data_IF_234592248559
#
_entry.id   IF_234592248559
#
_cell.length_a   1.000
_cell.length_b   1.000
_cell.length_c   1.000
_cell.angle_alpha   90.00
_cell.angle_beta   90.00
_cell.angle_gamma   90.00
#
_symmetry.space_group_name_H-M   'P 1'
#
loop_
_entity.id
_entity.type
_entity.pdbx_description
1 polymer ?
#
# COMPACT_ATOMS: atom_id res chain seq x y z
N UNK A 1 48.83 9.81 6.57
CA UNK A 1 47.64 11.23 6.51
C UNK A 1 46.31 10.32 6.94
N UNK A 2 45.33 10.75 7.64
CA UNK A 2 43.83 10.16 8.10
C UNK A 2 42.86 9.83 7.13
N UNK A 3 43.37 10.32 5.63
CA UNK A 3 42.11 10.68 4.52
C UNK A 3 42.20 9.61 3.44
N UNK A 4 43.79 8.65 3.74
CA UNK A 4 43.87 7.67 2.54
C UNK A 4 43.56 6.64 2.48
N UNK A 5 43.80 5.56 1.68
CA UNK A 5 43.42 3.96 2.47
C UNK A 5 42.30 3.44 2.57
N UNK A 6 41.24 4.28 1.99
CA UNK A 6 40.10 3.56 2.26
C UNK A 6 39.48 2.59 0.67
N UNK A 7 38.85 2.25 1.06
CA UNK A 7 38.21 0.87 0.12
C UNK A 7 36.56 0.96 0.45
N UNK A 8 35.75 1.35 -0.99
CA UNK A 8 34.49 0.92 -1.02
C UNK A 8 34.01 0.01 -2.01
N UNK A 9 33.32 -0.40 -0.95
CA UNK A 9 32.68 -1.96 -1.82
C UNK A 9 30.89 -1.64 -2.01
N UNK A 10 30.14 -1.71 -2.99
CA UNK A 10 29.15 -2.18 -3.02
C UNK A 10 28.64 -3.69 -2.56
N UNK A 11 27.74 -3.80 -1.07
CA UNK A 11 27.14 -5.47 -0.79
C UNK A 11 26.28 -5.26 -1.69
N UNK A 12 25.93 -6.50 -2.58
CA UNK A 12 25.25 -6.52 -3.58
C UNK A 12 23.48 -7.61 -2.12
N UNK A 13 22.76 -7.42 -2.10
CA UNK A 13 21.61 -8.19 -1.28
C UNK A 13 21.01 -8.53 -2.56
N UNK A 14 20.44 -10.40 -2.25
CA UNK A 14 19.84 -11.23 -3.08
C UNK A 14 17.85 -10.80 -2.34
N UNK A 15 17.84 -9.78 -1.58
CA UNK A 15 16.64 -10.43 -1.02
C UNK A 15 15.54 -9.65 -1.84
N UNK A 16 15.63 -8.61 -2.81
CA UNK A 16 14.70 -8.36 -3.99
C UNK A 16 13.94 -9.70 -4.32
N UNK A 17 15.50 -10.16 -5.06
CA UNK A 17 15.32 -11.85 -5.97
C UNK A 17 14.23 -12.70 -4.90
N UNK A 18 14.89 -12.91 -3.79
CA UNK A 18 14.52 -14.13 -3.34
C UNK A 18 12.69 -14.09 -2.89
N UNK A 19 12.26 -12.56 -2.92
CA UNK A 19 11.12 -12.20 -2.71
C UNK A 19 10.10 -12.33 -3.83
N UNK A 20 10.93 -12.35 -5.08
CA UNK A 20 10.40 -12.60 -6.21
C UNK A 20 10.27 -14.16 -6.60
N UNK A 21 11.16 -14.46 -6.57
CA UNK A 21 11.09 -15.92 -6.71
C UNK A 21 10.17 -16.83 -5.25
N UNK A 22 10.06 -16.25 -4.26
CA UNK A 22 9.41 -16.92 -3.28
C UNK A 22 8.19 -16.49 -3.64
N UNK A 23 8.00 -15.34 -4.17
CA UNK A 23 6.15 -14.70 -4.83
C UNK A 23 5.92 -15.94 -5.74
N UNK A 24 6.65 -16.18 -6.51
CA UNK A 24 6.15 -16.83 -7.85
C UNK A 24 6.35 -18.67 -7.55
N UNK A 25 6.83 -19.10 -6.55
CA UNK A 25 6.86 -20.02 -6.05
C UNK A 25 5.31 -20.79 -5.16
N UNK A 26 4.94 -19.63 -4.04
CA UNK A 26 3.28 -19.02 -3.33
C UNK A 26 2.29 -19.48 -4.68
N UNK A 27 2.91 -18.18 -5.32
CA UNK A 27 1.33 -18.20 -6.50
C UNK A 27 1.15 -19.56 -7.37
N UNK A 28 2.30 -20.72 -7.53
CA UNK A 28 2.61 -21.80 -8.07
C UNK A 28 1.93 -22.67 -7.33
N UNK A 29 1.85 -23.13 -5.94
CA UNK A 29 1.69 -24.11 -4.61
C UNK A 29 0.79 -24.17 -3.80
N UNK A 30 0.35 -22.41 -3.57
CA UNK A 30 -0.85 -22.00 -2.86
C UNK A 30 -1.91 -21.95 -3.87
N UNK A 31 -3.06 -22.73 -3.47
CA UNK A 31 -4.61 -22.27 -4.32
C UNK A 31 -5.18 -21.50 -3.34
N UNK A 32 -4.42 -20.71 -1.84
CA UNK A 32 -5.40 -19.75 -1.72
C UNK A 32 -4.78 -18.49 -1.81
N UNK A 33 -3.39 -18.18 -2.26
CA UNK A 33 -2.31 -17.06 -2.44
C UNK A 33 -3.35 -16.03 -3.53
N UNK A 34 -4.41 -16.32 -4.28
CA UNK A 34 -5.28 -15.28 -4.55
C UNK A 34 -6.19 -16.07 -5.39
N UNK A 35 -7.66 -15.10 -5.20
CA UNK A 35 -8.40 -15.39 -5.59
C UNK A 35 -8.67 -16.53 -7.03
N UNK A 36 -9.35 -17.47 -7.71
CA UNK A 36 -9.51 -18.58 -8.69
C UNK A 36 -9.95 -17.37 -10.21
N UNK A 37 -10.59 -16.37 -9.42
CA UNK A 37 -10.75 -15.21 -10.95
C UNK A 37 -9.87 -14.77 -11.15
N UNK A 38 -8.62 -14.13 -10.11
CA UNK A 38 -7.37 -13.51 -10.32
C UNK A 38 -6.29 -14.77 -11.09
N UNK A 39 -6.33 -15.68 -10.43
CA UNK A 39 -5.80 -16.87 -11.06
C UNK A 39 -5.87 -16.52 -12.69
N UNK A 40 -6.76 -17.47 -12.85
CA UNK A 40 -7.20 -17.40 -14.32
C UNK A 40 -7.00 -16.20 -14.92
N UNK A 41 -7.20 -14.90 -14.88
CA UNK A 41 -6.77 -13.60 -15.45
C UNK A 41 -5.84 -13.60 -15.51
N UNK A 42 -4.82 -13.85 -14.59
CA UNK A 42 -3.29 -14.01 -14.68
C UNK A 42 -2.52 -14.54 -15.34
N UNK A 43 -3.08 -15.85 -15.67
CA UNK A 43 -2.36 -16.68 -16.32
C UNK A 43 -2.83 -16.45 -18.12
N UNK A 44 -3.66 -15.22 -18.20
CA UNK A 44 -4.13 -15.24 -19.60
C UNK A 44 -5.31 -16.22 -20.19
N UNK A 45 -6.15 -16.94 -19.25
CA UNK A 45 -7.07 -17.69 -19.07
C UNK A 45 -8.56 -16.98 -19.88
N UNK A 46 -9.17 -17.54 -20.95
CA UNK A 46 -10.46 -16.61 -20.76
C UNK A 46 -11.70 -17.06 -19.42
N UNK A 47 -12.08 -16.15 -19.15
CA UNK A 47 -12.61 -15.87 -17.83
C UNK A 47 -14.09 -15.05 -17.92
N UNK A 48 -15.29 -15.31 -17.72
CA UNK A 48 -16.31 -14.88 -17.75
C UNK A 48 -16.35 -13.58 -16.77
N UNK A 49 -16.49 -12.01 -17.08
CA UNK A 49 -16.48 -10.74 -16.40
C UNK A 49 -17.37 -10.92 -15.17
N UNK A 50 -16.25 -10.86 -13.88
CA UNK A 50 -17.04 -10.94 -12.36
C UNK A 50 -17.32 -9.66 -12.46
N UNK A 51 -18.65 -9.15 -11.70
CA UNK A 51 -19.10 -8.04 -10.68
C UNK A 51 -18.60 -8.16 -8.72
N UNK A 52 -18.37 -7.79 -8.91
CA UNK A 52 -18.23 -7.69 -7.10
C UNK A 52 -19.48 -7.14 -6.41
N UNK A 53 -20.57 -7.56 -6.10
CA UNK A 53 -21.43 -6.88 -5.00
C UNK A 53 -20.92 -6.14 -4.08
N UNK A 54 -21.28 -5.17 -4.24
CA UNK A 54 -20.76 -4.13 -3.36
C UNK A 54 -21.80 -2.66 -3.31
N UNK A 55 -21.95 -2.41 -1.93
CA UNK A 55 -22.96 -1.05 -1.81
C UNK A 55 -21.73 0.09 -2.41
N UNK A 56 -22.28 0.47 -3.46
CA UNK A 56 -21.94 1.57 -3.90
C UNK A 56 -21.54 3.01 -2.94
N UNK A 57 -20.65 3.80 -2.75
CA UNK A 57 -21.26 5.19 -1.93
C UNK A 57 -21.99 6.00 -2.48
N UNK A 58 -22.70 6.91 -1.90
CA UNK A 58 -23.76 7.91 -2.21
C UNK A 58 -22.89 9.23 -3.02
N UNK A 59 -22.16 9.53 -2.58
CA UNK A 59 -20.83 10.44 -3.01
C UNK A 59 -19.20 9.92 -2.97
N UNK A 60 -19.04 10.17 -4.03
CA UNK A 60 -17.34 9.91 -4.71
C UNK A 60 -16.61 10.61 -3.75
N UNK A 61 -16.45 12.28 -3.61
CA UNK A 61 -15.98 13.33 -3.35
C UNK A 61 -15.20 12.62 -1.69
N UNK A 62 -14.17 13.19 -1.64
CA UNK A 62 -13.10 11.97 -0.40
C UNK A 62 -12.48 13.61 0.49
N UNK A 63 -13.01 13.59 1.45
CA UNK A 63 -12.04 14.75 2.73
C UNK A 63 -10.57 14.79 2.11
N UNK A 64 -10.05 16.28 2.19
CA UNK A 64 -8.73 16.17 1.55
C UNK A 64 -8.44 15.65 0.28
N UNK A 65 -8.99 15.54 -0.42
CA UNK A 65 -8.52 15.52 -1.58
C UNK A 65 -9.52 16.57 -2.73
N UNK A 66 -8.67 16.78 -4.19
CA UNK A 66 -9.53 17.49 -4.61
C UNK A 66 -10.83 17.05 -5.77
N UNK A 67 -12.24 17.45 -5.83
CA UNK A 67 -12.74 16.85 -6.52
C UNK A 67 -12.71 16.08 -7.95
N UNK A 68 -13.58 14.91 -7.95
CA UNK A 68 -12.84 14.06 -9.03
C UNK A 68 -13.42 14.56 -10.24
N UNK A 69 -12.59 14.84 -11.63
CA UNK A 69 -13.11 15.11 -12.76
C UNK A 69 -13.85 13.47 -13.42
N UNK A 70 -15.04 13.89 -14.50
CA UNK A 70 -15.87 12.87 -14.77
C UNK A 70 -14.82 11.27 -15.23
N UNK A 71 -13.55 11.47 -15.94
CA UNK A 71 -12.91 10.39 -16.07
C UNK A 71 -12.52 9.92 -15.05
N UNK A 72 -12.02 10.45 -14.17
CA UNK A 72 -11.60 9.93 -12.57
C UNK A 72 -12.65 9.22 -11.71
N UNK A 73 -13.96 10.13 -12.05
CA UNK A 73 -14.97 9.54 -11.12
C UNK A 73 -15.51 8.05 -11.70
N UNK A 74 -15.65 7.75 -13.20
CA UNK A 74 -15.95 6.60 -13.54
C UNK A 74 -14.62 5.57 -14.02
N UNK A 75 -13.42 5.77 -13.66
CA UNK A 75 -12.18 4.87 -12.85
C UNK A 75 -12.93 4.01 -11.49
N UNK A 76 -12.79 5.30 -10.58
CA UNK A 76 -13.28 4.90 -9.00
C UNK A 76 -14.81 4.26 -8.96
N UNK A 77 -15.72 4.45 -9.81
CA UNK A 77 -16.97 3.41 -9.59
C UNK A 77 -16.69 2.27 -10.35
N UNK A 78 -15.92 1.99 -11.57
CA UNK A 78 -16.11 0.65 -12.05
C UNK A 78 -14.95 -0.34 -11.07
N UNK A 79 -13.91 0.65 -10.50
CA UNK A 79 -12.73 -0.54 -10.24
C UNK A 79 -13.27 -1.03 -8.57
N UNK A 80 -14.35 -0.05 -8.44
CA UNK A 80 -15.02 -0.59 -7.13
C UNK A 80 -16.20 -1.75 -6.82
N UNK A 81 -16.05 -2.42 -8.22
CA UNK A 81 -17.62 -3.13 -9.12
C UNK A 81 -16.61 -4.27 -9.56
N UNK A 82 -15.25 -4.20 -10.02
CA UNK A 82 -14.80 -5.20 -10.43
C UNK A 82 -13.79 -5.78 -10.01
N UNK A 83 -13.42 -7.50 -9.65
CA UNK A 83 -12.22 -7.62 -9.39
C UNK A 83 -10.55 -7.13 -9.47
N UNK A 84 -10.37 -7.10 -10.96
CA UNK A 84 -9.29 -6.58 -11.22
C UNK A 84 -9.71 -5.52 -11.93
N UNK A 85 -8.86 -4.18 -12.57
CA UNK A 85 -9.33 -3.21 -12.98
C UNK A 85 -7.53 -2.83 -13.32
N UNK A 86 -7.33 -2.16 -14.45
CA UNK A 86 -6.09 -1.20 -14.89
C UNK A 86 -6.29 0.18 -15.23
N UNK A 87 -5.52 0.91 -14.49
CA UNK A 87 -6.28 2.34 -14.87
C UNK A 87 -5.05 2.83 -15.57
N UNK A 88 -4.84 3.54 -16.20
CA UNK A 88 -4.29 4.24 -17.52
C UNK A 88 -4.31 5.65 -17.39
N UNK A 89 -3.34 6.10 -17.37
CA UNK A 89 -3.44 7.98 -17.45
C UNK A 89 -1.73 8.74 -17.45
N UNK A 90 -1.67 9.57 -18.96
CA UNK A 90 -1.18 10.40 -18.99
C UNK A 90 -0.36 11.03 -17.60
N UNK A 91 1.22 11.36 -17.86
CA UNK A 91 1.50 12.46 -16.61
C UNK A 91 0.92 13.48 -16.14
N UNK A 92 0.04 13.70 -15.31
CA UNK A 92 -0.52 15.17 -14.62
C UNK A 92 -1.69 14.67 -14.59
N UNK A 93 -2.30 13.43 -14.84
CA UNK A 93 -3.64 13.43 -14.97
C UNK A 93 -4.27 13.33 -13.52
N UNK A 94 -3.81 13.12 -12.74
CA UNK A 94 -4.29 13.03 -11.08
C UNK A 94 -4.37 11.52 -10.84
N UNK A 95 -3.62 10.43 -11.41
CA UNK A 95 -3.05 9.46 -10.98
C UNK A 95 -3.40 9.09 -9.80
N UNK A 96 -2.76 9.67 -8.95
CA UNK A 96 -2.36 9.53 -7.16
C UNK A 96 -3.53 10.18 -7.07
N UNK A 97 -4.38 10.83 -6.86
CA UNK A 97 -5.40 11.15 -6.38
C UNK A 97 -6.59 10.37 -6.67
N UNK A 98 -6.83 9.97 -7.97
CA UNK A 98 -7.65 8.99 -8.46
C UNK A 98 -7.66 7.37 -7.34
N UNK A 99 -5.85 7.19 -7.23
CA UNK A 99 -5.61 6.02 -6.46
C UNK A 99 -6.01 6.09 -4.89
N UNK A 100 -5.80 7.10 -4.25
CA UNK A 100 -6.26 7.61 -3.05
C UNK A 100 -7.29 7.61 -2.65
N UNK A 101 -8.16 8.51 -3.56
CA UNK A 101 -9.73 8.23 -3.54
C UNK A 101 -10.40 6.58 -4.10
N UNK A 102 -9.81 5.83 -4.64
CA UNK A 102 -10.08 4.27 -4.63
C UNK A 102 -9.74 3.91 -3.08
N UNK A 103 -8.89 3.74 -2.79
CA UNK A 103 -8.27 3.26 -1.38
C UNK A 103 -8.74 3.52 -0.38
N UNK A 104 -9.53 5.15 -0.18
CA UNK A 104 -10.66 5.91 1.34
C UNK A 104 -11.64 4.72 0.93
N UNK A 105 -12.40 5.06 -0.75
CA UNK A 105 -13.50 4.06 -0.94
C UNK A 105 -13.88 2.32 -0.59
N UNK A 106 -12.39 1.91 -0.67
CA UNK A 106 -12.27 0.29 -0.31
C UNK A 106 -11.73 0.18 1.37
N UNK A 107 -11.08 1.14 1.98
CA UNK A 107 -11.33 1.63 3.26
C UNK A 107 -12.40 1.23 4.26
N UNK A 108 -13.06 2.00 3.73
CA UNK A 108 -14.51 2.14 4.18
C UNK A 108 -15.81 1.66 3.77
N UNK A 109 -15.61 0.46 3.34
CA UNK A 109 -16.21 -0.81 2.97
C UNK A 109 -16.06 -1.76 4.20
N UNK A 110 -14.69 -1.81 4.78
CA UNK A 110 -14.39 -2.58 6.22
C UNK A 110 -14.52 -4.01 5.98
N UNK A 111 -14.08 -4.22 4.75
CA UNK A 111 -13.55 -5.72 4.54
C UNK A 111 -12.58 -5.88 5.05
N UNK A 112 -11.45 -5.06 5.59
CA UNK A 112 -10.65 -5.52 6.09
C UNK A 112 -9.65 -4.30 5.57
N UNK A 113 -8.07 -4.82 5.54
CA UNK A 113 -6.70 -3.96 5.37
C UNK A 113 -7.16 -3.72 3.71
N UNK A 114 -5.89 -2.09 3.53
CA UNK A 114 -6.23 -2.25 1.79
C UNK A 114 -4.88 -2.09 1.84
N UNK A 115 -4.03 -3.05 1.75
CA UNK A 115 -2.59 -2.98 0.97
C UNK A 115 -2.35 -2.18 -0.71
N UNK A 116 -1.39 -1.23 -0.28
CA UNK A 116 -1.24 -0.18 -1.11
C UNK A 116 0.53 -0.19 -1.56
N UNK A 117 0.89 -0.70 -2.36
CA UNK A 117 2.39 -0.74 -3.04
C UNK A 117 2.59 -0.18 -4.70
N UNK A 118 3.88 0.73 -4.55
CA UNK A 118 4.82 0.69 -6.09
C UNK A 118 5.90 0.63 -5.64
N UNK A 119 6.50 0.86 -7.10
CA UNK A 119 7.74 0.05 -7.24
C UNK A 119 8.99 1.43 -6.40
N UNK A 120 9.29 2.36 -6.48
CA UNK A 120 9.40 3.57 -5.80
C UNK A 120 9.57 3.87 -4.34
N UNK A 121 10.25 3.80 -3.51
CA UNK A 121 9.93 4.09 -1.76
C UNK A 121 9.51 6.33 -2.04
N UNK A 122 9.74 6.99 -3.09
CA UNK A 122 8.94 8.07 -3.37
C UNK A 122 7.55 8.00 -3.49
N UNK A 123 7.42 7.31 -4.53
CA UNK A 123 5.86 7.10 -5.56
C UNK A 123 5.03 6.34 -4.04
N UNK A 124 5.79 5.44 -3.08
CA UNK A 124 4.43 5.16 -1.95
C UNK A 124 4.51 6.10 -0.87
N UNK A 125 5.65 6.76 -0.61
CA UNK A 125 5.71 8.60 0.24
C UNK A 125 4.61 9.08 -0.68
N UNK A 126 4.51 9.60 -1.70
CA UNK A 126 3.58 10.56 -2.44
C UNK A 126 2.52 9.80 -2.07
N UNK A 127 1.99 8.47 -2.20
CA UNK A 127 0.38 8.12 -2.16
C UNK A 127 0.50 7.88 -0.61
N UNK A 128 1.34 7.40 0.31
CA UNK A 128 1.19 7.88 1.86
C UNK A 128 0.73 8.99 2.14
N UNK A 129 1.23 10.06 1.81
CA UNK A 129 0.35 11.25 2.23
C UNK A 129 -0.67 11.48 1.75
N UNK A 130 -1.02 11.22 0.35
CA UNK A 130 -2.20 11.57 -0.25
C UNK A 130 -3.97 10.40 0.48
N UNK A 131 -2.88 9.22 0.92
CA UNK A 131 -3.87 8.90 1.90
C UNK A 131 -3.95 9.18 3.16
N UNK A 132 -3.40 9.88 3.90
CA UNK A 132 -3.26 10.34 4.88
C UNK A 132 -4.22 11.55 5.11
N UNK A 133 -3.92 12.43 4.14
CA UNK A 133 -5.04 13.56 4.10
C UNK A 133 -6.55 13.02 4.16
N UNK A 134 -6.76 12.30 4.00
CA UNK A 134 -8.58 11.84 3.60
C UNK A 134 -8.66 11.14 5.19
N UNK A 135 -8.14 11.34 6.03
CA UNK A 135 -8.06 11.29 7.55
C UNK A 135 -7.92 9.68 8.07
N UNK A 136 -7.68 8.59 6.91
CA UNK A 136 -7.44 7.42 7.40
C UNK A 136 -6.46 6.76 7.97
N UNK A 137 -6.42 6.12 9.13
CA UNK A 137 -4.96 5.69 9.72
C UNK A 137 -4.25 4.74 8.37
N UNK A 138 -3.13 5.33 8.39
CA UNK A 138 -2.45 4.59 7.55
C UNK A 138 -1.07 4.16 8.03
N UNK A 139 -0.23 2.98 7.76
CA UNK A 139 1.19 2.66 8.22
C UNK A 139 1.92 2.63 7.04
N UNK A 140 2.93 3.15 6.80
CA UNK A 140 4.29 3.03 6.32
C UNK A 140 5.17 2.13 6.62
N UNK A 141 4.96 1.19 6.48
CA UNK A 141 6.59 -0.18 6.56
C UNK A 141 7.23 0.10 5.36
N UNK A 142 8.42 0.24 6.08
CA UNK A 142 9.97 0.47 5.32
C UNK A 142 10.86 -0.37 5.82
N UNK A 143 11.68 -0.98 4.90
CA UNK A 143 13.06 -1.95 5.12
C UNK A 143 13.82 -1.05 6.54
N UNK A 144 14.08 -2.12 7.45
CA UNK A 144 15.01 -1.78 8.47
C UNK A 144 16.79 -1.04 7.72
N UNK A 145 17.16 -1.30 6.99
CA UNK A 145 17.92 -0.23 6.34
C UNK A 145 17.45 0.82 5.70
N UNK A 146 16.45 1.52 6.11
CA UNK A 146 15.94 2.93 5.70
C UNK A 146 15.03 3.33 6.81
N UNK A 147 15.24 2.76 7.78
CA UNK A 147 14.75 3.45 9.05
C UNK A 147 15.32 4.54 9.81
N UNK A 148 16.76 5.01 9.13
CA UNK A 148 17.42 5.87 9.58
C UNK A 148 17.49 7.12 8.19
N UNK A 149 16.49 6.74 7.62
CA UNK A 149 16.51 7.89 6.46
C UNK A 149 14.94 8.44 6.74
N UNK A 150 15.43 9.87 6.65
CA UNK A 150 14.08 10.93 7.24
C UNK A 150 13.43 11.27 6.23
N UNK A 151 12.28 11.16 6.15
CA UNK A 151 11.05 11.67 5.21
C UNK A 151 10.17 12.21 5.60
N UNK A 152 9.05 13.16 4.90
CA UNK A 152 8.38 14.03 4.86
C UNK A 152 6.93 13.24 5.98
N UNK A 153 7.70 11.33 6.16
CA UNK A 153 6.00 10.96 6.35
C UNK A 153 6.55 10.04 8.12
N UNK A 154 7.72 10.35 8.29
CA UNK A 154 8.26 9.45 9.29
C UNK A 154 7.52 9.23 10.33
N UNK A 155 6.64 10.36 10.54
CA UNK A 155 5.15 9.92 11.94
C UNK A 155 4.12 8.75 11.59
N UNK A 156 4.26 8.76 10.36
CA UNK A 156 3.44 7.65 9.68
C UNK A 156 4.21 6.12 9.56
N UNK A 157 5.66 5.91 9.68
CA UNK A 157 6.17 4.65 9.58
C UNK A 157 5.99 3.90 11.34
N UNK A 158 5.68 2.48 10.69
CA UNK A 158 5.80 1.37 11.55
C UNK A 158 6.46 1.55 12.89
N UNK A 159 8.06 1.99 12.40
CA UNK A 159 9.25 1.91 13.52
C UNK A 159 9.04 3.15 14.23
N UNK A 160 8.32 4.85 13.83
CA UNK A 160 8.47 5.28 14.63
C UNK A 160 7.09 5.45 15.30
N UNK A 161 5.89 5.51 14.63
CA UNK A 161 5.00 4.67 15.87
C UNK A 161 5.23 3.38 16.86
N UNK A 162 5.76 2.96 16.61
CA UNK A 162 5.68 1.49 17.81
C UNK A 162 7.05 2.06 18.89
N UNK A 163 7.92 3.19 18.47
CA UNK A 163 8.98 3.98 19.21
C UNK A 163 7.81 5.07 20.02
N UNK A 164 7.40 6.03 19.72
CA UNK A 164 6.48 6.60 19.96
C UNK A 164 5.22 5.93 20.99
N UNK A 165 4.65 4.94 20.63
CA UNK A 165 3.59 4.23 21.65
C UNK A 165 4.71 3.38 22.69
N UNK A 166 6.19 2.70 22.76
CA UNK A 166 6.96 2.87 23.57
C UNK A 166 7.72 4.15 24.54
N UNK A 167 7.51 5.14 23.89
CA UNK A 167 7.64 6.37 24.46
C UNK A 167 6.55 6.73 25.70
N UNK A 168 5.83 6.74 25.36
CA UNK A 168 4.08 7.19 25.49
C UNK A 168 3.66 6.36 27.53
N UNK A 169 4.82 5.95 28.11
CA UNK A 169 4.89 5.42 29.51
C UNK A 169 3.90 4.20 29.53
N UNK A 170 3.34 4.14 30.85
CA UNK A 170 2.41 2.62 31.32
C UNK A 170 1.47 2.37 30.75
N UNK A 171 0.54 3.16 29.66
CA UNK A 171 -0.49 3.16 28.99
C UNK A 171 -0.27 2.38 27.58
N UNK A 172 0.70 3.62 26.65
CA UNK A 172 1.68 2.78 25.98
C UNK A 172 2.08 1.55 25.59
N UNK A 173 2.80 1.01 26.81
CA UNK A 173 3.78 0.16 26.96
C UNK A 173 2.82 -0.99 27.34
N UNK A 174 1.33 -0.81 27.45
CA UNK A 174 0.77 -2.02 27.92
C UNK A 174 -0.76 -2.15 26.46
N UNK A 175 -0.11 -1.00 25.96
CA UNK A 175 -1.37 -1.27 24.84
C UNK A 175 -0.60 -1.96 23.61
N UNK A 176 0.96 -1.70 23.43
CA UNK A 176 1.96 -2.17 22.98
C UNK A 176 1.88 -4.16 23.34
N UNK A 177 1.73 -4.08 24.51
CA UNK A 177 2.10 -5.65 25.21
C UNK A 177 0.87 -6.69 24.67
N UNK A 178 -0.27 -5.61 24.61
CA UNK A 178 -1.87 -6.41 24.14
C UNK A 178 -1.64 -7.12 22.92
N UNK A 179 -1.02 -5.67 21.91
CA UNK A 179 -0.88 -6.04 20.76
C UNK A 179 -0.34 -7.11 20.23
N UNK A 180 1.28 -7.26 20.89
CA UNK A 180 2.06 -8.37 20.56
C UNK A 180 1.07 -9.92 21.25
N UNK A 181 0.57 -10.07 22.08
CA UNK A 181 -0.56 -11.36 22.39
C UNK A 181 -1.46 -11.22 21.37
N UNK A 182 -1.95 -10.41 20.18
CA UNK A 182 -2.66 -11.10 19.15
C UNK A 182 -2.21 -11.77 18.41
N UNK A 183 -1.26 -12.76 18.17
CA UNK A 183 -0.37 -13.68 17.62
C UNK A 183 -0.58 -14.99 17.82
#
# INVERSE_FOLDING_TARGET
DLFDGFIVEFVWKATAYDRMQQALKTFAVDDTSVSGYLYHKLLGHDVEPQTLRVSLPRQFSVPGLPELNHSQFNAVKAVLQKPMSLIQGPPGTGKTVTSASIVYHLAKQEMGQVLVCAPSNVAVDHLTEKIHATGLRVVRLSAKSRESVSTSIDHLTLHNMVSELSAAGGAGRTQLRKLQQLK
#
